data_IF_787881434354
#
_entry.id   IF_787881434354
#
_cell.length_a   1.000
_cell.length_b   1.000
_cell.length_c   1.000
_cell.angle_alpha   90.00
_cell.angle_beta   90.00
_cell.angle_gamma   90.00
#
_symmetry.space_group_name_H-M   'P 1'
#
loop_
_entity.id
_entity.type
_entity.pdbx_description
1 polymer ?
#
# COMPACT_ATOMS: atom_id res chain seq x y z
N UNK A 1 -22.70 -3.93 -83.27
CA UNK A 1 -22.41 -4.45 -82.44
C UNK A 1 -20.92 -5.22 -82.88
N UNK A 2 -19.86 -4.34 -81.72
CA UNK A 2 -18.44 -4.25 -81.76
C UNK A 2 -17.60 -3.70 -80.68
N UNK A 3 -18.64 -3.03 -79.84
CA UNK A 3 -18.23 -1.88 -78.62
C UNK A 3 -18.58 -2.50 -77.46
N UNK A 4 -19.37 -3.58 -77.16
CA UNK A 4 -20.26 -3.96 -76.21
C UNK A 4 -19.06 -4.78 -75.31
N UNK A 5 -18.34 -5.73 -76.19
CA UNK A 5 -17.44 -6.94 -75.51
C UNK A 5 -16.16 -6.68 -74.94
N UNK A 6 -15.61 -5.43 -75.01
CA UNK A 6 -14.31 -4.72 -74.56
C UNK A 6 -14.48 -4.62 -73.09
N UNK A 7 -15.38 -3.65 -72.92
CA UNK A 7 -16.18 -2.78 -71.47
C UNK A 7 -16.32 -4.47 -70.48
N UNK A 8 -16.73 -5.40 -70.99
CA UNK A 8 -17.21 -5.75 -70.27
C UNK A 8 -16.27 -7.22 -69.78
N UNK A 9 -15.21 -6.98 -70.71
CA UNK A 9 -13.56 -7.48 -70.13
C UNK A 9 -13.17 -7.12 -68.75
N UNK A 10 -12.80 -5.72 -69.42
CA UNK A 10 -11.87 -4.42 -68.27
C UNK A 10 -12.86 -4.23 -66.78
N UNK A 11 -14.00 -4.50 -67.15
CA UNK A 11 -14.76 -4.42 -65.74
C UNK A 11 -14.62 -5.79 -64.82
N UNK A 12 -14.56 -7.08 -65.71
CA UNK A 12 -14.60 -8.29 -64.83
C UNK A 12 -12.81 -8.45 -64.11
N UNK A 13 -12.07 -7.58 -64.47
CA UNK A 13 -10.73 -7.85 -63.96
C UNK A 13 -10.37 -7.05 -62.73
N UNK A 14 -10.94 -6.08 -62.23
CA UNK A 14 -10.93 -5.91 -61.03
C UNK A 14 -12.01 -6.55 -59.81
N UNK A 15 -13.02 -6.66 -60.41
CA UNK A 15 -13.78 -7.34 -59.55
C UNK A 15 -12.94 -9.05 -59.36
N UNK A 16 -12.62 -9.38 -60.00
CA UNK A 16 -11.77 -11.15 -59.65
C UNK A 16 -10.65 -10.71 -58.01
N UNK A 17 -10.10 -9.41 -58.24
CA UNK A 17 -8.90 -9.28 -57.39
C UNK A 17 -9.71 -8.58 -56.10
N UNK A 18 -10.51 -8.35 -55.73
CA UNK A 18 -11.42 -8.34 -54.99
C UNK A 18 -11.60 -9.40 -53.55
N UNK A 19 -11.66 -11.00 -54.37
CA UNK A 19 -11.84 -12.22 -53.28
C UNK A 19 -10.69 -12.79 -53.19
N UNK A 20 -9.54 -12.41 -52.85
CA UNK A 20 -8.44 -13.16 -52.43
C UNK A 20 -7.51 -12.87 -51.49
N UNK A 21 -8.26 -11.46 -50.71
CA UNK A 21 -8.18 -10.85 -49.11
C UNK A 21 -8.64 -11.21 -47.97
N UNK A 22 -9.20 -12.61 -48.31
CA UNK A 22 -9.58 -13.59 -47.33
C UNK A 22 -8.29 -14.09 -46.75
N UNK A 23 -7.22 -13.70 -46.35
CA UNK A 23 -6.12 -14.37 -45.49
C UNK A 23 -6.83 -14.07 -44.33
N UNK A 24 -7.03 -15.45 -43.70
CA UNK A 24 -7.82 -16.41 -42.18
C UNK A 24 -6.23 -15.51 -41.46
N UNK A 25 -6.54 -14.96 -40.36
CA UNK A 25 -5.76 -14.41 -39.44
C UNK A 25 -5.41 -15.62 -38.73
N UNK A 26 -4.53 -15.38 -38.49
CA UNK A 26 -4.10 -16.16 -37.55
C UNK A 26 -4.61 -16.47 -36.36
N UNK A 27 -4.83 -17.67 -36.06
CA UNK A 27 -5.36 -17.95 -34.60
C UNK A 27 -4.81 -17.42 -33.45
N UNK A 28 -5.12 -16.54 -32.98
CA UNK A 28 -4.91 -16.07 -31.73
C UNK A 28 -4.51 -17.16 -30.90
N UNK A 29 -2.96 -17.55 -30.90
CA UNK A 29 -2.52 -18.22 -29.48
C UNK A 29 -2.76 -17.77 -28.58
N UNK A 30 -2.93 -18.72 -27.84
CA UNK A 30 -2.68 -17.87 -26.56
C UNK A 30 -1.35 -17.58 -26.17
N UNK A 31 -0.91 -16.18 -25.97
CA UNK A 31 0.30 -15.64 -25.37
C UNK A 31 0.83 -17.13 -23.95
N UNK A 32 1.44 -17.62 -24.57
CA UNK A 32 2.20 -18.62 -23.57
C UNK A 32 2.47 -17.98 -22.37
N UNK A 33 1.60 -17.57 -21.60
CA UNK A 33 1.95 -16.88 -20.00
C UNK A 33 3.28 -18.06 -19.74
N UNK A 34 4.42 -17.52 -19.59
CA UNK A 34 5.23 -18.72 -18.92
C UNK A 34 5.04 -18.63 -17.73
N UNK A 35 6.30 -19.29 -16.99
CA UNK A 35 6.07 -19.40 -15.71
C UNK A 35 5.48 -18.31 -14.52
N UNK A 36 4.51 -18.15 -13.98
CA UNK A 36 4.52 -16.97 -13.23
C UNK A 36 5.96 -16.29 -12.93
N UNK A 37 5.77 -15.16 -12.77
CA UNK A 37 7.69 -14.52 -13.20
C UNK A 37 7.86 -14.48 -11.39
N UNK A 38 6.71 -14.47 -10.88
CA UNK A 38 7.16 -14.14 -9.29
C UNK A 38 7.54 -15.42 -8.67
N UNK A 39 7.51 -16.95 -8.99
CA UNK A 39 7.94 -17.78 -8.57
C UNK A 39 9.53 -17.66 -8.18
N UNK A 40 10.01 -17.89 -7.45
CA UNK A 40 11.36 -17.92 -6.81
C UNK A 40 12.03 -19.32 -7.10
N UNK A 41 13.00 -19.28 -7.44
CA UNK A 41 14.06 -20.17 -8.27
C UNK A 41 15.25 -20.38 -6.96
N UNK A 42 15.47 -21.80 -6.54
CA UNK A 42 16.88 -21.43 -6.12
C UNK A 42 18.21 -21.30 -6.38
N UNK A 43 18.78 -20.44 -5.96
CA UNK A 43 20.32 -19.97 -6.40
C UNK A 43 21.32 -20.56 -5.75
N UNK A 44 21.83 -21.92 -5.08
CA UNK A 44 22.86 -22.22 -4.22
C UNK A 44 24.01 -21.49 -3.86
N UNK A 45 24.20 -20.54 -5.19
CA UNK A 45 25.52 -19.85 -5.39
C UNK A 45 25.60 -18.68 -5.22
N UNK A 46 24.45 -18.12 -4.52
CA UNK A 46 23.76 -16.54 -3.97
C UNK A 46 23.23 -16.69 -2.16
N UNK A 47 24.09 -16.14 -1.32
CA UNK A 47 23.19 -16.81 -0.35
C UNK A 47 21.69 -16.05 0.55
N UNK A 48 21.87 -14.83 -0.48
CA UNK A 48 20.56 -14.11 -0.46
C UNK A 48 19.55 -15.01 -1.28
N UNK A 49 19.47 -15.57 -2.75
CA UNK A 49 18.69 -15.89 -3.18
C UNK A 49 18.06 -17.18 -2.78
N UNK A 50 19.31 -18.22 -2.66
CA UNK A 50 19.09 -19.40 -1.47
C UNK A 50 18.05 -19.12 -0.62
N UNK A 51 17.89 -17.97 0.43
CA UNK A 51 17.91 -17.58 1.48
C UNK A 51 15.99 -16.97 1.35
N UNK A 52 16.09 -16.45 0.24
CA UNK A 52 14.68 -15.94 -0.43
C UNK A 52 13.73 -17.19 -1.14
N UNK A 53 14.61 -17.89 -1.46
CA UNK A 53 13.76 -19.25 -1.90
C UNK A 53 13.45 -20.24 -1.10
N UNK A 54 14.57 -20.55 0.13
CA UNK A 54 13.73 -21.32 1.25
C UNK A 54 12.25 -20.69 1.62
N UNK A 55 12.55 -19.37 1.75
CA UNK A 55 11.54 -18.47 2.38
C UNK A 55 10.40 -18.57 1.84
N UNK A 56 10.51 -18.73 0.27
CA UNK A 56 8.88 -18.98 -0.47
C UNK A 56 8.75 -20.54 -0.33
N UNK A 57 9.34 -21.35 -0.66
CA UNK A 57 8.89 -22.77 -0.49
C UNK A 57 8.43 -22.75 0.72
N UNK A 58 8.53 -22.30 1.90
CA UNK A 58 7.86 -22.04 3.41
C UNK A 58 6.51 -21.49 3.00
N UNK A 59 6.52 -19.99 2.56
CA UNK A 59 5.64 -19.16 2.89
C UNK A 59 4.03 -18.91 1.58
N UNK A 60 5.35 -19.39 0.58
CA UNK A 60 4.40 -18.99 -0.98
C UNK A 60 4.49 -17.46 -1.32
N UNK A 61 5.34 -16.50 -0.44
CA UNK A 61 5.12 -15.32 -0.58
C UNK A 61 6.89 -14.84 -1.04
N UNK A 62 6.75 -14.28 -2.32
CA UNK A 62 7.40 -14.07 -2.86
C UNK A 62 8.09 -12.32 -2.56
N UNK A 63 9.36 -12.59 -2.00
CA UNK A 63 10.14 -11.45 -1.56
C UNK A 63 11.39 -11.17 -2.86
N UNK A 64 11.04 -9.47 -2.66
CA UNK A 64 12.43 -8.96 -4.16
C UNK A 64 13.21 -8.39 -3.24
N UNK A 65 14.51 -8.00 -4.42
CA UNK A 65 15.23 -6.65 -3.78
C UNK A 65 15.30 -6.20 -4.51
N UNK A 66 14.81 -5.97 -6.57
CA UNK A 66 15.24 -5.43 -7.23
C UNK A 66 13.67 -5.19 -8.43
N UNK A 67 13.58 -4.30 -8.78
CA UNK A 67 11.94 -4.18 -9.33
C UNK A 67 12.38 -5.64 -11.06
N UNK A 68 13.24 -5.98 -11.26
CA UNK A 68 13.57 -6.95 -12.30
C UNK A 68 13.19 -8.59 -11.49
N UNK A 69 12.06 -8.59 -11.81
CA UNK A 69 11.82 -9.69 -11.48
C UNK A 69 11.55 -11.21 -12.19
N UNK A 70 11.41 -11.28 -13.73
CA UNK A 70 11.99 -12.08 -14.81
C UNK A 70 13.09 -11.78 -15.67
N UNK A 71 13.88 -11.92 -16.27
CA UNK A 71 14.57 -11.58 -17.95
C UNK A 71 13.84 -12.45 -18.90
N UNK A 72 13.39 -13.17 -18.66
CA UNK A 72 13.08 -14.10 -19.57
C UNK A 72 11.28 -15.06 -19.33
N UNK A 73 10.57 -14.09 -20.11
CA UNK A 73 10.37 -12.94 -20.68
C UNK A 73 10.47 -11.60 -19.83
N UNK A 74 10.89 -10.47 -20.38
CA UNK A 74 11.50 -9.56 -18.84
C UNK A 74 10.31 -8.95 -18.52
N UNK A 75 10.24 -8.94 -16.96
CA UNK A 75 9.12 -8.62 -16.54
C UNK A 75 9.62 -7.62 -15.17
N UNK A 76 9.35 -6.41 -15.29
CA UNK A 76 9.62 -5.52 -13.86
C UNK A 76 8.56 -4.82 -13.48
N UNK A 77 8.74 -4.22 -12.28
CA UNK A 77 7.74 -3.70 -11.21
C UNK A 77 8.05 -2.59 -11.33
N UNK A 78 6.97 -1.61 -11.64
CA UNK A 78 6.90 -0.25 -11.45
C UNK A 78 6.06 0.02 -10.34
N UNK A 79 6.75 0.78 -9.49
CA UNK A 79 5.57 1.11 -8.10
C UNK A 79 4.91 2.57 -8.52
N UNK A 80 5.35 3.49 -9.70
CA UNK A 80 4.46 4.13 -10.47
C UNK A 80 3.62 3.96 -10.97
N UNK A 81 3.32 2.77 -11.03
CA UNK A 81 2.09 2.20 -11.96
C UNK A 81 0.70 1.70 -11.40
N UNK A 82 -0.31 2.57 -11.56
CA UNK A 82 -1.65 2.38 -11.28
C UNK A 82 -3.00 2.56 -12.60
N UNK A 83 -3.57 1.28 -12.00
CA UNK A 83 -4.65 1.03 -13.08
C UNK A 83 -5.40 2.15 -13.19
N UNK A 84 -5.79 3.19 -12.48
CA UNK A 84 -6.13 4.61 -12.48
C UNK A 84 -6.16 5.54 -12.45
N UNK A 85 -4.93 5.54 -13.26
CA UNK A 85 -4.07 6.91 -14.37
C UNK A 85 -3.51 7.80 -13.82
N UNK A 86 -3.59 7.81 -12.83
CA UNK A 86 -2.05 8.68 -11.72
C UNK A 86 -0.79 7.91 -11.76
N UNK A 87 0.33 8.37 -12.62
CA UNK A 87 1.25 7.78 -12.38
C UNK A 87 1.33 8.58 -10.54
N UNK A 88 2.29 7.65 -9.72
CA UNK A 88 2.98 8.08 -8.71
C UNK A 88 4.03 8.68 -9.33
N UNK A 89 5.00 10.07 -8.47
CA UNK A 89 6.02 10.50 -8.72
C UNK A 89 7.50 9.36 -8.00
N UNK A 90 7.15 8.47 -7.63
CA UNK A 90 8.07 7.74 -6.30
C UNK A 90 9.30 7.57 -6.90
N UNK A 91 10.73 8.13 -5.91
CA UNK A 91 11.90 7.82 -6.58
C UNK A 91 12.45 6.45 -5.46
N UNK A 92 12.55 5.87 -6.01
CA UNK A 92 12.95 4.35 -5.66
C UNK A 92 14.40 4.27 -5.54
N UNK A 93 15.25 3.97 -4.66
CA UNK A 93 16.80 2.99 -4.48
C UNK A 93 16.41 1.50 -3.90
N UNK A 94 16.70 0.83 -4.87
CA UNK A 94 17.13 -0.87 -4.54
C UNK A 94 18.50 -1.09 -4.00
N UNK A 95 18.13 -1.65 -3.12
CA UNK A 95 18.86 -2.50 -1.99
C UNK A 95 20.40 -3.05 -2.99
N UNK A 96 21.47 -2.80 -2.59
CA UNK A 96 22.95 -3.54 -3.53
C UNK A 96 23.66 -4.51 -2.30
N UNK A 97 23.32 -4.63 -0.84
CA UNK A 97 24.23 -5.10 -0.43
C UNK A 97 23.50 -6.86 0.19
N UNK A 98 24.29 -7.70 0.05
CA UNK A 98 23.60 -8.93 0.57
C UNK A 98 22.79 -8.92 2.02
N UNK A 99 23.68 -8.50 3.31
CA UNK A 99 23.49 -8.51 4.38
C UNK A 99 21.98 -7.38 4.39
N UNK A 100 22.05 -6.51 4.22
CA UNK A 100 20.59 -5.61 4.15
C UNK A 100 19.17 -6.50 3.68
N UNK A 101 19.72 -7.13 2.61
CA UNK A 101 18.38 -8.01 1.89
C UNK A 101 18.37 -9.19 2.46
N UNK A 102 19.22 -9.83 3.24
CA UNK A 102 18.77 -10.54 4.45
C UNK A 102 18.05 -9.94 5.74
N UNK A 103 18.84 -8.95 6.00
CA UNK A 103 18.24 -8.17 7.13
C UNK A 103 16.25 -7.49 6.98
N UNK A 104 16.09 -7.52 5.51
CA UNK A 104 14.79 -7.24 5.31
C UNK A 104 13.77 -8.26 5.22
N UNK A 105 14.67 -9.43 4.66
CA UNK A 105 13.72 -11.37 4.53
C UNK A 105 13.44 -11.56 6.10
N UNK A 106 14.15 -11.19 6.97
CA UNK A 106 14.15 -11.34 7.96
C UNK A 106 13.19 -10.84 8.98
N UNK A 107 12.91 -9.63 8.88
CA UNK A 107 12.47 -8.83 9.21
C UNK A 107 11.00 -9.17 8.70
N UNK A 108 10.66 -9.72 7.43
CA UNK A 108 9.71 -9.80 6.48
C UNK A 108 8.80 -11.46 7.18
N UNK A 109 10.02 -12.33 7.69
CA UNK A 109 9.39 -13.67 8.14
C UNK A 109 8.93 -13.43 9.44
N UNK A 110 9.90 -12.54 11.00
CA UNK A 110 9.62 -12.66 12.01
C UNK A 110 8.49 -11.75 12.47
N UNK A 111 8.44 -10.52 11.40
CA UNK A 111 8.14 -9.24 12.19
C UNK A 111 6.89 -8.61 11.24
N UNK A 112 7.03 -9.14 9.85
CA UNK A 112 5.65 -8.51 8.95
C UNK A 112 4.68 -10.07 9.03
N UNK A 113 5.19 -11.02 8.17
CA UNK A 113 4.03 -12.01 7.90
C UNK A 113 3.16 -12.48 8.86
N UNK A 114 3.54 -13.14 10.20
CA UNK A 114 3.13 -13.50 11.19
C UNK A 114 1.78 -12.86 11.55
N UNK A 115 1.58 -11.41 11.68
CA UNK A 115 1.03 -10.42 11.73
C UNK A 115 -0.51 -10.42 10.41
N UNK A 116 -0.73 -11.28 9.28
CA UNK A 116 -0.99 -11.16 8.39
C UNK A 116 -1.73 -12.56 8.28
N UNK A 117 -3.16 -12.56 7.60
CA UNK A 117 -4.12 -14.01 7.74
C UNK A 117 -3.66 -13.78 5.96
N UNK A 118 -4.44 -14.75 5.46
CA UNK A 118 -3.57 -15.30 4.09
C UNK A 118 -4.78 -14.08 3.17
N UNK A 119 -5.67 -13.94 3.84
CA UNK A 119 -6.22 -13.03 3.35
C UNK A 119 -5.64 -11.44 3.02
N UNK A 120 -5.10 -10.83 4.26
CA UNK A 120 -4.36 -9.67 3.78
C UNK A 120 -2.65 -9.80 3.59
N UNK A 121 -2.11 -11.10 3.05
CA UNK A 121 -0.90 -10.82 2.54
C UNK A 121 -1.04 -10.19 1.10
N UNK A 122 0.07 -9.64 0.76
CA UNK A 122 0.66 -8.70 -0.34
C UNK A 122 0.76 -10.33 -1.39
N UNK A 123 0.72 -9.93 -2.58
CA UNK A 123 1.02 -10.73 -3.65
C UNK A 123 2.44 -10.87 -3.68
N UNK A 124 3.25 -10.04 -3.40
CA UNK A 124 4.83 -10.45 -3.37
C UNK A 124 5.61 -8.86 -2.36
N UNK A 125 6.23 -8.75 -1.93
CA UNK A 125 7.34 -7.87 -1.01
C UNK A 125 8.27 -7.89 -2.21
N UNK A 126 8.64 -5.87 -2.02
CA UNK A 126 9.69 -5.42 -2.27
C UNK A 126 10.44 -4.53 -1.69
N UNK A 127 11.79 -5.16 -1.00
CA UNK A 127 12.69 -4.79 -0.03
C UNK A 127 13.47 -3.62 -0.80
N UNK A 128 13.54 -2.33 -0.26
CA UNK A 128 14.38 -1.51 -1.19
C UNK A 128 15.28 -0.78 0.15
N UNK A 129 16.06 0.03 -0.64
CA UNK A 129 16.85 1.33 0.60
C UNK A 129 16.01 2.45 0.48
N UNK A 130 15.56 3.18 -0.09
CA UNK A 130 15.33 4.12 -0.28
C UNK A 130 13.62 4.56 -0.80
N UNK A 131 12.42 4.64 -0.48
CA UNK A 131 11.50 5.07 -1.35
C UNK A 131 11.12 7.26 -0.21
N UNK A 132 10.98 7.95 -1.83
CA UNK A 132 10.81 9.37 -1.41
C UNK A 132 9.62 9.68 -2.59
N UNK A 133 8.49 10.45 -1.81
CA UNK A 133 7.26 10.71 -2.65
C UNK A 133 7.56 12.58 -2.28
N UNK A 134 7.86 13.31 -3.99
CA UNK A 134 8.02 14.41 -3.88
C UNK A 134 6.80 15.03 -3.77
N UNK A 135 6.55 16.07 -2.87
CA UNK A 135 5.29 16.79 -2.43
C UNK A 135 5.62 18.37 -3.44
N UNK A 136 5.14 18.32 -4.68
CA UNK A 136 5.06 19.68 -5.38
C UNK A 136 4.22 21.00 -4.23
N UNK A 137 5.15 21.96 -4.00
CA UNK A 137 4.49 22.66 -3.11
C UNK A 137 4.51 24.05 -4.28
N UNK A 138 3.64 25.15 -4.09
CA UNK A 138 3.85 26.51 -5.31
C UNK A 138 5.26 27.20 -5.04
N UNK A 139 5.94 27.16 -3.93
CA UNK A 139 7.68 27.60 -3.99
C UNK A 139 8.30 26.41 -3.80
N UNK A 140 8.09 25.21 -3.28
CA UNK A 140 9.23 24.26 -3.26
C UNK A 140 8.50 22.79 -3.45
N UNK A 141 9.39 22.18 -3.23
CA UNK A 141 9.45 20.57 -3.43
C UNK A 141 9.73 19.48 -2.08
N UNK A 142 9.08 18.97 -1.27
CA UNK A 142 8.96 18.58 -0.16
C UNK A 142 9.33 17.17 -0.94
N UNK A 143 10.22 16.65 0.03
CA UNK A 143 10.70 15.17 0.31
C UNK A 143 10.59 14.20 1.16
N UNK A 144 9.19 13.65 0.88
CA UNK A 144 8.67 12.63 2.23
C UNK A 144 9.53 10.96 1.83
N UNK A 145 10.07 10.38 2.80
CA UNK A 145 9.92 9.22 3.02
C UNK A 145 9.24 8.47 3.23
N UNK A 146 9.02 7.84 2.53
CA UNK A 146 7.89 6.68 2.96
C UNK A 146 8.56 5.41 3.20
N UNK A 147 8.15 4.83 4.72
CA UNK A 147 8.29 3.55 5.08
C UNK A 147 7.92 2.31 4.65
N UNK A 148 7.15 2.53 3.75
CA UNK A 148 6.31 1.27 2.56
C UNK A 148 5.53 1.87 1.88
N UNK A 149 4.71 1.43 0.80
CA UNK A 149 3.91 1.50 -0.32
C UNK A 149 3.26 0.12 -0.67
N UNK A 150 2.01 0.56 -0.93
CA UNK A 150 1.26 -0.73 -1.48
C UNK A 150 1.30 -0.56 -3.38
N UNK A 151 2.37 -0.73 -3.70
CA UNK A 151 2.25 -1.12 -5.52
C UNK A 151 0.83 -1.77 -6.10
N UNK A 152 0.59 -2.03 -7.30
CA UNK A 152 -0.38 -3.13 -7.68
C UNK A 152 -0.08 -4.60 -7.47
N UNK A 153 0.67 -5.42 -7.34
CA UNK A 153 0.99 -6.21 -7.46
C UNK A 153 2.27 -6.57 -6.36
N UNK A 154 2.45 -5.67 -5.61
CA UNK A 154 3.76 -5.56 -5.10
C UNK A 154 3.36 -4.43 -3.84
N UNK A 155 3.83 -4.80 -2.28
CA UNK A 155 4.09 -4.03 -1.40
C UNK A 155 5.77 -3.91 -1.39
N UNK A 156 5.98 -2.43 -1.43
CA UNK A 156 7.20 -2.07 -1.19
C UNK A 156 7.42 -2.01 0.37
N UNK A 157 8.79 -2.14 0.93
CA UNK A 157 9.27 -1.79 2.18
C UNK A 157 10.63 -1.26 2.23
N UNK A 158 10.60 -0.02 2.64
CA UNK A 158 11.55 1.14 2.59
C UNK A 158 12.34 0.74 3.57
N UNK A 159 13.54 1.46 3.98
CA UNK A 159 14.94 1.96 4.97
C UNK A 159 15.09 0.86 5.26
N UNK A 160 15.00 -0.26 4.52
CA UNK A 160 15.41 -1.57 4.89
C UNK A 160 17.26 -1.90 5.72
N UNK A 161 18.10 -1.47 5.31
CA UNK A 161 19.62 -0.70 5.62
C UNK A 161 19.76 -0.27 7.18
N UNK A 162 18.66 0.17 7.43
CA UNK A 162 18.66 1.00 8.76
C UNK A 162 18.02 0.03 9.80
N UNK A 163 17.01 -1.18 9.36
CA UNK A 163 16.13 -1.78 10.64
C UNK A 163 17.22 -2.50 11.96
N UNK A 164 18.35 -2.98 11.12
CA UNK A 164 19.44 -3.37 11.97
C UNK A 164 19.80 -2.45 13.23
N UNK A 165 19.67 -1.22 12.74
CA UNK A 165 20.10 -0.24 14.20
C UNK A 165 19.01 0.22 14.47
N UNK A 166 18.18 -0.04 14.47
CA UNK A 166 16.80 0.46 15.10
C UNK A 166 16.66 0.62 16.91
N UNK A 167 16.78 1.43 17.45
CA UNK A 167 16.02 1.19 18.87
C UNK A 167 15.26 0.34 19.00
N UNK A 168 14.71 -0.65 20.13
CA UNK A 168 13.22 -1.36 20.30
C UNK A 168 12.15 -0.70 19.77
N UNK A 169 12.23 0.94 20.47
CA UNK A 169 11.21 2.05 20.51
C UNK A 169 11.25 2.50 19.19
N UNK A 170 12.22 3.03 17.99
CA UNK A 170 12.06 2.77 17.07
C UNK A 170 11.47 1.69 15.83
N UNK A 171 11.63 0.66 16.14
CA UNK A 171 11.35 -0.51 15.26
C UNK A 171 10.13 -0.85 15.44
N UNK A 172 9.56 -0.48 16.68
CA UNK A 172 8.25 -0.67 17.08
C UNK A 172 7.05 0.86 15.88
N UNK A 173 7.95 2.02 16.24
CA UNK A 173 7.37 3.10 14.89
C UNK A 173 7.83 3.07 13.38
N UNK A 174 8.42 2.29 13.43
CA UNK A 174 8.89 1.79 11.88
C UNK A 174 8.04 0.52 11.45
N UNK A 175 7.77 -0.52 12.10
CA UNK A 175 6.45 -1.59 12.20
C UNK A 175 5.05 -1.00 11.59
N UNK A 176 5.11 -0.57 12.33
CA UNK A 176 3.81 0.78 13.04
C UNK A 176 3.44 1.46 11.61
N UNK A 177 4.60 2.07 11.07
CA UNK A 177 3.99 3.12 9.74
C UNK A 177 4.31 2.23 8.57
N UNK A 178 4.71 0.94 8.94
CA UNK A 178 5.00 -0.40 7.31
C UNK A 178 3.35 -0.76 7.33
N UNK A 179 2.62 -1.26 8.66
CA UNK A 179 1.06 -1.88 8.64
C UNK A 179 0.67 -0.73 8.27
N UNK A 180 0.52 0.30 8.63
CA UNK A 180 -0.68 1.13 8.51
C UNK A 180 -0.46 1.61 6.88
N UNK A 181 0.65 1.82 6.37
CA UNK A 181 0.74 1.76 5.17
C UNK A 181 -0.18 0.46 4.23
N UNK A 182 -0.26 -0.90 4.22
CA UNK A 182 -0.56 -2.30 4.29
C UNK A 182 -2.31 -1.93 4.68
N UNK A 183 -2.82 -1.60 5.23
CA UNK A 183 -3.98 -1.62 5.80
C UNK A 183 -4.50 -0.72 5.79
N UNK A 184 -4.30 1.03 4.90
CA UNK A 184 -5.23 1.86 4.23
C UNK A 184 -6.15 1.02 3.56
N UNK A 185 -5.96 0.42 1.95
CA UNK A 185 -6.77 0.37 1.09
C UNK A 185 -7.78 -0.65 1.93
N UNK A 186 -7.59 -1.70 2.75
CA UNK A 186 -8.27 -2.67 2.84
C UNK A 186 -9.38 -1.89 3.83
N UNK A 187 -8.68 -1.16 4.92
CA UNK A 187 -9.35 -0.82 5.78
C UNK A 187 -10.71 0.67 5.24
N UNK A 188 -10.23 1.74 3.85
CA UNK A 188 -10.67 2.25 3.74
C UNK A 188 -12.00 1.80 2.52
N UNK A 189 -12.38 0.26 2.81
CA UNK A 189 -13.30 -0.42 1.77
C UNK A 189 -15.05 0.03 2.13
N UNK A 190 -15.54 0.25 1.86
CA UNK A 190 -16.68 0.72 1.95
C UNK A 190 -17.62 -0.50 3.27
N UNK A 191 -18.24 0.51 4.23
CA UNK A 191 -19.08 -0.63 5.19
C UNK A 191 -18.06 -0.57 6.20
N UNK A 192 -16.89 -0.69 6.32
CA UNK A 192 -15.37 -1.22 6.90
C UNK A 192 -15.67 0.04 8.53
N UNK A 193 -15.14 1.17 8.08
CA UNK A 193 -14.73 2.04 8.69
C UNK A 193 -15.66 3.12 9.27
N UNK A 194 -17.37 2.69 9.35
CA UNK A 194 -18.60 4.06 8.85
C UNK A 194 -18.99 3.72 10.68
N UNK A 195 -18.49 2.45 11.44
CA UNK A 195 -19.16 2.95 13.06
C UNK A 195 -17.66 3.65 13.88
N UNK A 196 -16.37 3.46 13.31
CA UNK A 196 -14.92 4.30 13.79
C UNK A 196 -15.36 5.73 13.34
N UNK A 197 -15.72 6.07 12.27
CA UNK A 197 -16.49 7.68 12.10
C UNK A 197 -17.16 8.22 12.48
N UNK A 198 -18.67 7.38 12.49
CA UNK A 198 -19.55 8.08 13.27
C UNK A 198 -19.90 8.27 14.47
N UNK A 199 -18.60 7.80 15.43
CA UNK A 199 -18.47 8.63 17.01
C UNK A 199 -18.27 10.03 16.95
N UNK A 200 -17.08 9.98 15.92
CA UNK A 200 -16.57 12.12 15.85
C UNK A 200 -17.32 12.83 14.48
N UNK A 201 -18.27 11.91 14.05
CA UNK A 201 -18.86 12.43 12.82
C UNK A 201 -19.29 14.41 12.60
N UNK A 202 -19.73 14.38 14.07
CA UNK A 202 -20.30 15.66 14.06
C UNK A 202 -19.45 16.77 14.44
N UNK A 203 -17.83 16.29 14.82
CA UNK A 203 -16.75 17.06 14.74
C UNK A 203 -16.04 17.16 13.82
N UNK A 204 -15.71 16.39 12.75
CA UNK A 204 -14.67 16.29 11.60
C UNK A 204 -15.01 17.94 10.83
N UNK A 205 -13.50 18.43 10.53
CA UNK A 205 -13.35 19.50 10.14
C UNK A 205 -13.87 20.87 10.97
N UNK A 206 -14.39 20.72 12.04
CA UNK A 206 -14.25 21.62 13.18
C UNK A 206 -12.95 22.26 13.70
N UNK A 207 -13.04 23.45 14.43
CA UNK A 207 -11.61 23.78 14.99
C UNK A 207 -12.37 24.01 16.30
N UNK A 208 -11.64 23.85 17.15
CA UNK A 208 -11.72 24.00 18.98
C UNK A 208 -11.42 25.42 18.74
N UNK A 209 -12.05 26.51 19.68
CA UNK A 209 -11.50 27.69 20.14
C UNK A 209 -12.44 28.40 21.50
N UNK A 210 -11.90 28.65 22.55
CA UNK A 210 -12.51 29.47 23.66
C UNK A 210 -13.42 28.74 24.14
N UNK A 211 -14.40 29.09 24.24
CA UNK A 211 -15.89 28.84 24.65
C UNK A 211 -17.30 29.01 23.53
N UNK A 212 -15.92 29.18 22.39
CA UNK A 212 -17.03 29.63 20.62
C UNK A 212 -17.71 28.00 20.49
N UNK A 213 -19.06 28.10 20.58
CA UNK A 213 -19.95 27.00 20.05
C UNK A 213 -20.35 27.54 19.01
N UNK A 214 -20.34 27.12 17.64
CA UNK A 214 -20.74 27.67 16.05
C UNK A 214 -20.54 26.20 15.07
N UNK A 215 -21.17 26.67 14.10
CA UNK A 215 -21.42 25.35 12.78
C UNK A 215 -19.38 25.20 12.31
N UNK A 216 -18.64 25.92 12.84
CA UNK A 216 -17.44 25.59 12.45
C UNK A 216 -16.61 25.62 13.68
N UNK A 217 -17.03 26.03 15.21
CA UNK A 217 -15.86 26.08 16.27
C UNK A 217 -16.91 25.59 17.27
N UNK A 218 -16.28 24.88 18.38
CA UNK A 218 -16.39 24.00 19.20
C UNK A 218 -16.05 24.59 20.72
N UNK A 219 -16.28 24.36 21.81
CA UNK A 219 -16.04 24.76 23.01
C UNK A 219 -14.80 24.04 23.02
N UNK A 220 -13.79 24.57 24.10
CA UNK A 220 -12.34 24.04 24.88
C UNK A 220 -12.92 22.63 25.15
N UNK A 221 -12.35 21.61 24.93
CA UNK A 221 -12.39 20.57 25.64
C UNK A 221 -11.26 19.73 25.10
N UNK A 222 -10.08 19.11 25.85
CA UNK A 222 -9.28 17.82 25.49
C UNK A 222 -9.78 17.08 23.78
N UNK A 223 -8.47 17.02 23.05
CA UNK A 223 -8.98 16.27 22.08
C UNK A 223 -9.86 15.15 22.12
N UNK A 224 -9.50 14.22 23.89
CA UNK A 224 -9.76 13.15 23.71
C UNK A 224 -11.31 13.01 23.77
N UNK A 225 -11.73 13.78 24.69
CA UNK A 225 -13.68 14.77 24.48
C UNK A 225 -14.06 14.07 23.62
N UNK A 226 -13.60 14.62 22.47
CA UNK A 226 -13.96 14.53 21.22
C UNK A 226 -13.85 12.93 20.39
N UNK A 227 -13.48 12.36 21.23
CA UNK A 227 -13.32 10.90 20.45
C UNK A 227 -11.32 10.78 19.68
N UNK A 228 -10.66 11.70 19.58
CA UNK A 228 -9.76 11.79 18.93
C UNK A 228 -8.45 11.76 20.06
N UNK A 229 -7.45 10.99 19.25
CA UNK A 229 -6.02 10.84 19.74
C UNK A 229 -5.34 12.22 19.48
N UNK A 230 -4.69 12.89 20.45
CA UNK A 230 -4.31 13.97 20.33
C UNK A 230 -2.71 13.61 19.92
N UNK A 231 -2.46 14.57 18.96
CA UNK A 231 -0.56 15.07 18.61
C UNK A 231 0.00 15.70 19.69
N UNK A 232 -0.39 16.00 21.00
CA UNK A 232 0.20 16.31 21.78
C UNK A 232 1.17 17.51 21.68
N UNK A 233 0.73 18.65 21.34
CA UNK A 233 1.54 20.09 20.76
C UNK A 233 0.10 21.04 20.30
N UNK A 234 -1.12 20.25 20.71
CA UNK A 234 -2.49 21.09 20.54
C UNK A 234 -2.41 22.36 21.36
N UNK A 235 -2.74 23.69 21.19
CA UNK A 235 -2.78 24.42 21.81
C UNK A 235 -4.38 24.73 22.83
N UNK A 236 -3.96 25.31 23.81
CA UNK A 236 -4.97 24.88 25.00
C UNK A 236 -6.13 25.80 24.48
N UNK A 237 -6.05 27.17 23.60
CA UNK A 237 -6.81 27.89 23.25
C UNK A 237 -8.08 27.85 21.86
N UNK A 238 -6.57 26.80 20.93
CA UNK A 238 -7.38 26.69 19.16
C UNK A 238 -6.85 25.59 19.19
N UNK A 239 -7.03 24.35 18.28
CA UNK A 239 -6.77 23.60 17.47
C UNK A 239 -7.48 22.98 16.93
N UNK A 240 -6.87 22.37 15.61
CA UNK A 240 -8.00 21.49 14.69
C UNK A 240 -8.02 20.57 15.04
N UNK A 241 -9.68 20.09 14.76
CA UNK A 241 -10.11 18.89 15.10
C UNK A 241 -9.37 17.80 13.73
N UNK A 242 -9.49 18.03 12.66
CA UNK A 242 -9.13 17.23 11.36
C UNK A 242 -9.95 16.65 11.18
N UNK A 243 -9.66 15.76 9.63
CA UNK A 243 -10.23 14.78 8.76
C UNK A 243 -10.62 13.55 9.71
N UNK A 244 -10.56 12.73 8.34
CA UNK A 244 -11.19 11.38 8.48
C UNK A 244 -9.87 10.17 8.92
N UNK A 245 -9.11 10.67 7.79
CA UNK A 245 -7.95 10.49 7.34
C UNK A 245 -7.31 10.90 8.31
N UNK A 246 -7.08 11.89 9.05
CA UNK A 246 -6.38 12.35 10.32
C UNK A 246 -6.69 11.63 11.30
N UNK A 247 -7.56 11.12 11.66
CA UNK A 247 -8.26 10.76 12.52
C UNK A 247 -7.96 8.91 12.58
N UNK A 248 -7.66 7.99 11.62
CA UNK A 248 -7.43 6.84 11.64
C UNK A 248 -6.20 7.08 11.36
N UNK A 249 -5.30 7.56 10.95
CA UNK A 249 -3.81 7.87 11.19
C UNK A 249 -3.43 7.68 12.51
N UNK A 250 -3.39 8.59 13.48
CA UNK A 250 -3.49 8.92 14.99
C UNK A 250 -3.66 7.22 15.37
N UNK A 251 -4.93 6.80 15.19
CA UNK A 251 -5.47 5.75 15.69
C UNK A 251 -4.48 4.64 15.27
N UNK A 252 -4.24 4.15 13.71
CA UNK A 252 -3.40 3.19 13.54
C UNK A 252 -2.16 3.32 13.94
N UNK A 253 -1.41 4.90 14.07
CA UNK A 253 0.20 4.71 14.72
C UNK A 253 -0.05 4.52 16.17
N UNK A 254 -1.24 4.46 17.14
CA UNK A 254 -0.67 4.74 18.07
C UNK A 254 -1.50 3.00 18.53
N UNK A 255 -1.98 2.65 18.02
CA UNK A 255 -2.97 1.30 18.36
C UNK A 255 -1.88 -0.04 17.91
N UNK A 256 -0.85 0.28 16.70
CA UNK A 256 0.16 -0.68 16.03
C UNK A 256 1.83 -0.16 16.74
N UNK A 257 2.17 0.94 17.39
CA UNK A 257 2.92 1.26 17.91
C UNK A 257 2.90 0.95 19.55
N UNK A 258 1.71 0.42 20.33
CA UNK A 258 1.48 0.38 21.70
C UNK A 258 0.92 -1.09 22.07
N UNK A 259 0.61 -1.28 22.91
CA UNK A 259 0.10 -2.35 23.42
C UNK A 259 -1.46 -1.82 23.75
N UNK A 260 -2.48 -2.94 24.12
CA UNK A 260 -3.94 -2.51 24.75
C UNK A 260 -3.54 -2.09 25.96
N UNK A 261 -2.61 -2.62 27.26
CA UNK A 261 -2.36 -1.97 28.85
C UNK A 261 -2.12 -0.83 27.92
N UNK A 262 -1.26 -0.21 27.50
CA UNK A 262 -0.72 1.02 27.22
C UNK A 262 -1.65 2.15 27.04
N UNK A 263 -2.10 2.04 26.05
CA UNK A 263 -3.54 2.27 25.04
C UNK A 263 -4.81 2.47 26.50
N UNK A 264 -5.09 1.60 27.33
CA UNK A 264 -6.31 1.88 27.91
C UNK A 264 -5.77 2.10 29.33
N UNK A 265 -4.42 2.27 29.66
CA UNK A 265 -4.00 3.21 30.74
C UNK A 265 -4.03 4.37 30.32
N UNK A 266 -3.67 5.07 29.04
CA UNK A 266 -3.42 6.55 28.46
C UNK A 266 -5.31 7.20 28.45
N UNK A 267 -6.13 6.38 28.01
CA UNK A 267 -7.54 6.79 27.06
C UNK A 267 -8.48 6.23 28.04
N UNK A 268 -8.33 4.77 28.36
CA UNK A 268 -9.12 4.55 29.36
C UNK A 268 -10.48 5.20 30.19
N UNK A 269 -10.18 6.50 30.78
CA UNK A 269 -11.24 7.69 30.94
C UNK A 269 -11.97 8.40 29.52
N UNK A 270 -11.38 7.77 28.89
CA UNK A 270 -12.41 8.61 27.20
C UNK A 270 -13.14 7.99 26.89
N UNK A 271 -14.54 7.59 27.00
CA UNK A 271 -15.41 6.43 26.64
C UNK A 271 -15.99 6.81 24.84
N UNK A 272 -15.73 7.97 24.52
CA UNK A 272 -15.62 8.06 22.96
C UNK A 272 -14.20 7.53 22.16
N UNK A 273 -12.96 7.51 23.28
CA UNK A 273 -11.56 7.20 22.15
C UNK A 273 -11.36 5.59 22.44
N UNK A 274 -12.20 5.18 23.58
CA UNK A 274 -12.24 3.79 23.97
C UNK A 274 -13.36 3.18 22.76
N UNK A 275 -14.45 3.65 22.83
CA UNK A 275 -15.33 3.04 21.71
C UNK A 275 -14.83 3.17 20.40
N UNK A 276 -14.63 4.27 19.57
CA UNK A 276 -13.34 4.26 18.18
C UNK A 276 -12.18 3.02 18.46
N UNK A 277 -11.07 2.84 19.50
CA UNK A 277 -10.35 1.56 19.94
C UNK A 277 -11.06 0.48 19.32
N UNK A 278 -12.11 -0.02 20.34
CA UNK A 278 -12.73 -1.25 19.89
C UNK A 278 -13.39 -1.33 18.54
N UNK A 279 -14.10 -0.27 17.99
CA UNK A 279 -14.32 -0.41 16.53
C UNK A 279 -13.19 -0.39 15.41
N UNK A 280 -11.96 -0.17 15.58
CA UNK A 280 -10.75 -0.36 14.40
C UNK A 280 -9.86 -1.69 14.83
N UNK A 281 -10.20 -1.68 16.30
CA UNK A 281 -9.27 -3.43 16.60
C UNK A 281 -10.62 -4.30 16.23
N UNK A 282 -12.00 -4.23 15.97
CA UNK A 282 -13.03 -5.17 15.09
C UNK A 282 -12.39 -4.94 13.77
N UNK A 283 -12.39 -3.85 12.77
CA UNK A 283 -12.11 -3.45 11.78
C UNK A 283 -11.09 -4.17 11.36
N UNK A 284 -9.85 -4.22 11.50
CA UNK A 284 -8.50 -4.36 11.57
C UNK A 284 -8.81 -6.28 11.84
N UNK A 285 -9.43 -6.72 12.25
CA UNK A 285 -9.43 -8.24 12.95
C UNK A 285 -10.06 -8.54 11.22
N UNK A 286 -11.12 -8.04 11.08
CA UNK A 286 -12.17 -8.23 9.67
C UNK A 286 -11.22 -8.12 8.37
N UNK A 287 -10.46 -7.31 8.26
CA UNK A 287 -9.68 -7.13 7.11
C UNK A 287 -8.10 -8.29 7.06
N UNK A 288 -8.51 -9.12 7.90
CA UNK A 288 -6.92 -10.12 8.42
C UNK A 288 -5.82 -9.99 9.16
N UNK A 289 -5.85 -8.29 9.76
CA UNK A 289 -4.51 -8.38 10.93
C UNK A 289 -4.66 -9.19 11.86
N UNK A 290 -3.82 -9.69 12.88
CA UNK A 290 -3.71 -10.63 13.24
C UNK A 290 -3.00 -9.95 15.05
N UNK A 291 -4.11 -8.89 15.37
CA UNK A 291 -4.44 -7.97 16.51
C UNK A 291 -3.27 -8.90 17.65
N UNK A 292 -4.19 -10.31 18.04
CA UNK A 292 -3.35 -11.02 18.92
C UNK A 292 -2.39 -11.54 19.05
N UNK A 293 -0.99 -11.17 18.27
CA UNK A 293 -0.03 -11.28 17.68
C UNK A 293 1.44 -9.98 17.72
N UNK A 294 0.27 -8.82 17.93
CA UNK A 294 1.04 -7.66 17.97
C UNK A 294 2.39 -7.19 19.00
#
# INVERSE_FOLDING_TARGET
MKNGFKFLIILALPCLLFIVSCKKEAALTPFDVGSDPFIRKDNPASAVDHAIYQFYEQTHLPVLYSDTVSRNPLFTIDLNYHLSGFNSTLIVDYLRNDADILTGLQFVQSQFLPLLSDSLKPYSVLLIDSLISPMYGYYDTTYTFLPAYAGLNTFAIANVPHIAQMTPDSLKRYKAAVFSALLLAPLNKNGILEKFYSVSADYYGKYVYGDVASAYYLPYLPKEEYGLIPYGNESTTYYSIGSQSDDLSQYLNTILSGSEASFTQRFGAYPLVMQKYNYLITALSAVGFKIDKL
#
